data_IF_488637788362
#
_entry.id   IF_488637788362
#
_cell.length_a   1.000
_cell.length_b   1.000
_cell.length_c   1.000
_cell.angle_alpha   90.00
_cell.angle_beta   90.00
_cell.angle_gamma   90.00
#
_symmetry.space_group_name_H-M   'P 1'
#
loop_
_entity.id
_entity.type
_entity.pdbx_description
1 polymer ?
#
# COMPACT_ATOMS: atom_id res chain seq x y z
N UNK A 1 38.68 -59.42 -29.65
CA UNK A 1 38.36 -57.99 -30.68
C UNK A 1 37.51 -58.52 -31.43
N UNK A 2 36.49 -58.26 -30.54
CA UNK A 2 35.13 -58.46 -30.85
C UNK A 2 34.16 -56.95 -31.52
N UNK A 3 34.48 -57.21 -32.95
CA UNK A 3 33.92 -56.19 -33.77
C UNK A 3 32.03 -56.24 -33.82
N UNK A 4 31.98 -55.03 -32.53
CA UNK A 4 30.45 -54.70 -32.95
C UNK A 4 29.69 -54.16 -33.97
N UNK A 5 29.37 -54.77 -35.24
CA UNK A 5 28.96 -53.73 -36.00
C UNK A 5 27.54 -53.34 -35.86
N UNK A 6 27.57 -52.54 -35.89
CA UNK A 6 26.27 -51.94 -35.25
C UNK A 6 25.51 -52.02 -36.96
N UNK A 7 23.95 -53.04 -36.78
CA UNK A 7 23.47 -53.28 -37.99
C UNK A 7 22.72 -51.70 -37.40
N UNK A 8 22.58 -50.94 -38.49
CA UNK A 8 21.73 -49.73 -38.05
C UNK A 8 20.83 -50.55 -39.09
N UNK A 9 19.39 -49.77 -38.08
CA UNK A 9 18.16 -50.00 -38.61
C UNK A 9 17.43 -49.34 -39.76
N UNK A 10 17.91 -50.02 -40.61
CA UNK A 10 17.00 -49.93 -42.23
C UNK A 10 15.88 -49.59 -42.21
N UNK A 11 15.15 -48.70 -41.14
CA UNK A 11 13.94 -47.61 -41.45
C UNK A 11 13.22 -48.12 -42.69
N UNK A 12 12.83 -49.21 -43.01
CA UNK A 12 11.73 -49.06 -44.33
C UNK A 12 10.98 -48.90 -45.25
N UNK A 13 11.11 -48.00 -45.85
CA UNK A 13 9.91 -47.27 -46.62
C UNK A 13 8.27 -47.69 -46.29
N UNK A 14 8.22 -48.61 -46.48
CA UNK A 14 6.97 -50.10 -46.12
C UNK A 14 6.55 -49.74 -44.70
N UNK A 15 7.26 -49.23 -43.85
CA UNK A 15 6.48 -49.33 -42.75
C UNK A 15 6.12 -47.55 -42.50
N UNK A 16 6.77 -46.68 -42.89
CA UNK A 16 5.69 -45.45 -43.02
C UNK A 16 4.80 -45.53 -44.27
N UNK A 17 4.62 -45.82 -44.58
CA UNK A 17 3.22 -46.29 -45.71
C UNK A 17 2.01 -46.62 -44.65
N UNK A 18 2.53 -47.68 -43.97
CA UNK A 18 1.61 -48.64 -43.14
C UNK A 18 1.18 -47.83 -42.04
N UNK A 19 2.15 -47.42 -41.34
CA UNK A 19 2.00 -45.99 -40.30
C UNK A 19 1.19 -44.99 -40.91
N UNK A 20 1.25 -44.10 -41.91
CA UNK A 20 0.46 -43.42 -42.68
C UNK A 20 -1.48 -43.67 -42.82
N UNK A 21 -1.20 -44.87 -43.63
CA UNK A 21 -2.51 -45.42 -43.72
C UNK A 21 -3.90 -45.44 -42.37
N UNK A 22 -2.64 -46.16 -41.66
CA UNK A 22 -3.57 -46.52 -40.17
C UNK A 22 -3.91 -44.91 -39.10
N UNK A 23 -2.68 -43.87 -39.53
CA UNK A 23 -3.07 -42.53 -39.10
C UNK A 23 -4.68 -42.06 -40.46
N UNK A 24 -4.76 -42.19 -41.37
CA UNK A 24 -5.93 -41.94 -42.08
C UNK A 24 -6.35 -42.26 -41.61
N UNK A 25 -6.96 -43.98 -41.29
CA UNK A 25 -8.10 -44.66 -41.18
C UNK A 25 -8.78 -44.13 -39.80
N UNK A 26 -7.87 -44.04 -38.67
CA UNK A 26 -8.45 -43.20 -37.68
C UNK A 26 -8.71 -41.84 -37.85
N UNK A 27 -8.40 -41.04 -38.56
CA UNK A 27 -8.70 -39.46 -38.38
C UNK A 27 -10.12 -40.04 -39.50
N UNK A 28 -10.39 -40.37 -40.26
CA UNK A 28 -11.46 -40.65 -40.53
C UNK A 28 -12.63 -41.23 -39.81
N UNK A 29 -12.61 -41.88 -38.92
CA UNK A 29 -13.03 -42.68 -37.55
C UNK A 29 -13.57 -41.78 -36.58
N UNK A 30 -12.62 -41.17 -36.26
CA UNK A 30 -11.85 -40.46 -34.70
C UNK A 30 -11.93 -38.84 -35.21
N UNK A 31 -11.81 -38.31 -36.00
CA UNK A 31 -11.48 -37.25 -36.53
C UNK A 31 -12.16 -36.37 -35.99
N UNK A 32 -13.68 -36.47 -35.95
CA UNK A 32 -14.77 -34.84 -35.60
C UNK A 32 -14.55 -35.09 -34.04
N UNK A 33 -14.39 -36.42 -33.62
CA UNK A 33 -14.17 -36.17 -32.05
C UNK A 33 -12.97 -35.43 -31.51
N UNK A 34 -11.84 -36.28 -31.99
CA UNK A 34 -10.97 -35.40 -31.67
C UNK A 34 -10.84 -34.03 -31.53
N UNK A 35 -10.91 -33.05 -33.24
CA UNK A 35 -11.17 -32.02 -33.36
C UNK A 35 -12.11 -31.14 -31.63
N UNK A 36 -13.26 -31.69 -31.63
CA UNK A 36 -14.25 -31.33 -30.94
C UNK A 36 -13.38 -31.26 -29.70
N UNK A 37 -13.04 -32.22 -28.71
CA UNK A 37 -11.91 -32.48 -27.98
C UNK A 37 -10.86 -31.31 -27.79
N UNK A 38 -10.14 -31.18 -29.05
CA UNK A 38 -9.40 -30.27 -28.96
C UNK A 38 -9.54 -29.19 -28.34
N UNK A 39 -10.26 -28.89 -29.62
CA UNK A 39 -11.44 -27.27 -29.49
C UNK A 39 -12.25 -26.75 -27.78
N UNK A 40 -12.75 -27.71 -27.35
CA UNK A 40 -12.69 -27.91 -25.97
C UNK A 40 -11.95 -27.36 -25.19
N UNK A 41 -11.20 -27.94 -25.38
CA UNK A 41 -9.29 -27.92 -24.35
C UNK A 41 -8.80 -26.56 -24.71
N UNK A 42 -8.58 -26.31 -25.58
CA UNK A 42 -8.13 -24.76 -26.74
C UNK A 42 -9.07 -23.91 -25.70
N UNK A 43 -10.27 -23.71 -25.99
CA UNK A 43 -11.22 -22.56 -25.35
C UNK A 43 -11.01 -23.11 -23.63
N UNK A 44 -10.99 -23.96 -23.23
CA UNK A 44 -10.90 -24.63 -21.47
C UNK A 44 -9.91 -23.56 -20.92
N UNK A 45 -8.74 -23.55 -21.94
CA UNK A 45 -7.15 -22.78 -21.94
C UNK A 45 -6.78 -21.58 -21.78
N UNK A 46 -7.64 -21.07 -23.04
CA UNK A 46 -8.10 -19.53 -23.25
C UNK A 46 -8.80 -19.03 -22.42
N UNK A 47 -9.77 -19.12 -21.71
CA UNK A 47 -10.49 -18.42 -21.04
C UNK A 47 -9.66 -18.90 -19.64
N UNK A 48 -9.21 -19.82 -19.05
CA UNK A 48 -8.58 -20.02 -18.18
C UNK A 48 -7.15 -18.80 -18.10
N UNK A 49 -6.81 -18.52 -19.09
CA UNK A 49 -5.27 -17.56 -19.03
C UNK A 49 -5.98 -16.25 -19.21
N UNK A 50 -7.14 -16.13 -20.14
CA UNK A 50 -8.15 -14.94 -19.76
C UNK A 50 -8.19 -14.39 -18.38
N UNK A 51 -8.94 -15.29 -17.81
CA UNK A 51 -9.18 -15.32 -16.59
C UNK A 51 -8.50 -15.05 -15.65
N UNK A 52 -7.02 -15.30 -15.80
CA UNK A 52 -5.88 -14.96 -14.56
C UNK A 52 -5.34 -13.88 -14.93
N UNK A 53 -5.04 -13.59 -16.35
CA UNK A 53 -4.30 -12.36 -17.03
C UNK A 53 -5.24 -11.34 -16.32
N UNK A 54 -6.51 -11.14 -16.74
CA UNK A 54 -7.21 -9.99 -16.04
C UNK A 54 -7.34 -9.92 -14.52
N UNK A 55 -7.42 -10.92 -13.72
CA UNK A 55 -6.78 -11.22 -12.21
C UNK A 55 -5.69 -10.46 -12.10
N UNK A 56 -4.53 -10.92 -12.73
CA UNK A 56 -2.97 -10.01 -12.42
C UNK A 56 -3.22 -8.55 -12.55
N UNK A 57 -3.90 -8.16 -13.81
CA UNK A 57 -3.73 -6.75 -14.41
C UNK A 57 -4.51 -5.88 -13.17
N UNK A 58 -5.96 -6.18 -12.73
CA UNK A 58 -6.71 -5.93 -11.67
C UNK A 58 -5.43 -5.85 -10.92
N UNK A 59 -5.36 -6.88 -9.79
CA UNK A 59 -3.95 -6.93 -9.13
C UNK A 59 -3.33 -5.68 -9.20
N UNK A 60 -2.08 -5.49 -10.07
CA UNK A 60 -0.90 -4.48 -10.69
C UNK A 60 -1.80 -3.13 -10.27
N UNK A 61 -2.94 -3.25 -11.21
CA UNK A 61 -3.59 -1.49 -11.09
C UNK A 61 -4.20 -1.37 -9.93
N UNK A 62 -4.79 -1.93 -9.05
CA UNK A 62 -4.96 -1.54 -7.39
C UNK A 62 -4.27 -1.24 -6.99
N UNK A 63 -2.61 -1.79 -6.80
CA UNK A 63 -1.97 -1.39 -6.17
C UNK A 63 -1.01 -0.19 -6.74
N UNK A 64 -0.95 -0.15 -8.31
CA UNK A 64 -0.69 1.04 -8.47
C UNK A 64 -1.51 2.24 -7.92
N UNK A 65 -2.57 2.28 -8.15
CA UNK A 65 -3.54 3.30 -7.48
C UNK A 65 -3.42 3.49 -6.08
N UNK A 66 -3.45 2.47 -5.50
CA UNK A 66 -3.38 2.62 -3.67
C UNK A 66 -1.63 3.65 -3.48
N UNK A 67 -0.24 3.19 -4.38
CA UNK A 67 0.61 3.81 -4.24
C UNK A 67 0.08 5.29 -4.99
N UNK A 68 -0.55 5.76 -5.83
CA UNK A 68 -0.39 7.35 -6.36
C UNK A 68 -1.34 7.68 -5.80
N UNK A 69 -2.19 7.56 -4.66
CA UNK A 69 -3.27 7.99 -4.00
C UNK A 69 -2.58 8.62 -3.11
N UNK A 70 -2.73 9.85 -2.35
CA UNK A 70 -2.90 10.82 -1.17
C UNK A 70 -3.57 11.57 -0.49
N UNK A 71 -4.61 11.57 -0.93
CA UNK A 71 -5.78 12.35 -0.48
C UNK A 71 -6.62 11.48 0.50
N UNK A 72 -7.40 12.17 1.35
CA UNK A 72 -8.46 10.91 2.46
C UNK A 72 -9.32 10.75 1.62
N UNK A 73 -10.28 11.12 0.68
CA UNK A 73 -11.20 10.85 0.47
C UNK A 73 -10.73 9.69 -0.51
N UNK A 74 -9.91 10.06 -1.70
CA UNK A 74 -9.31 9.20 -2.68
C UNK A 74 -8.78 8.09 -2.29
N UNK A 75 -8.57 7.88 -1.08
CA UNK A 75 -8.44 6.80 -0.45
C UNK A 75 -9.74 5.68 0.10
N UNK A 76 -10.54 6.36 0.33
CA UNK A 76 -12.19 5.79 0.54
C UNK A 76 -12.50 5.44 -0.50
N UNK A 77 -12.57 5.95 -1.67
CA UNK A 77 -13.13 5.54 -2.60
C UNK A 77 -12.42 4.41 -3.38
N UNK A 78 -11.11 4.72 -3.54
CA UNK A 78 -10.54 3.36 -3.99
C UNK A 78 -10.79 1.95 -3.10
N UNK A 79 -10.84 2.16 -1.38
CA UNK A 79 -11.11 0.94 -0.81
C UNK A 79 -12.61 0.33 -1.48
N UNK A 80 -13.58 1.10 -1.85
CA UNK A 80 -15.24 0.81 -2.39
C UNK A 80 -15.07 0.08 -3.68
N UNK A 81 -13.86 0.53 -4.39
CA UNK A 81 -14.27 0.06 -5.89
C UNK A 81 -12.69 -0.95 -5.98
N UNK A 82 -12.01 -1.37 -5.39
CA UNK A 82 -11.10 -2.07 -5.17
C UNK A 82 -11.99 -3.84 -5.37
N UNK A 83 -12.25 -4.69 -6.04
CA UNK A 83 -11.93 -5.98 -5.82
C UNK A 83 -10.87 -6.78 -4.89
N UNK A 84 -10.02 -6.09 -4.96
CA UNK A 84 -8.38 -6.69 -4.09
C UNK A 84 -8.80 -6.32 -2.29
N UNK A 85 -9.17 -7.40 -1.68
CA UNK A 85 -9.24 -7.69 -0.03
C UNK A 85 -8.19 -6.70 0.36
N UNK A 86 -6.98 -6.43 -0.05
CA UNK A 86 -5.65 -6.41 0.94
C UNK A 86 -5.27 -4.87 0.27
N UNK A 87 -5.92 -4.41 -0.61
CA UNK A 87 -5.60 -2.85 -0.98
C UNK A 87 -6.80 -2.06 -0.34
N UNK A 88 -8.07 -2.79 0.15
CA UNK A 88 -9.10 -2.63 0.44
C UNK A 88 -8.59 -2.10 2.20
N UNK A 89 -8.65 -2.97 2.83
CA UNK A 89 -8.12 -3.08 4.09
C UNK A 89 -6.80 -1.90 3.82
N UNK A 90 -5.56 -1.58 3.45
CA UNK A 90 -4.76 -0.74 3.36
C UNK A 90 -5.29 0.95 3.04
N UNK A 91 -6.32 0.91 2.08
CA UNK A 91 -6.81 1.83 1.69
C UNK A 91 -7.59 2.50 2.63
N UNK A 92 -8.73 2.01 3.39
CA UNK A 92 -9.16 2.04 4.59
C UNK A 92 -8.08 2.65 5.92
N UNK A 93 -6.98 1.60 5.98
CA UNK A 93 -6.30 1.96 7.17
C UNK A 93 -5.54 3.81 6.75
N UNK A 94 -4.82 3.65 5.66
CA UNK A 94 -4.41 5.12 5.40
C UNK A 94 -5.66 6.23 4.87
N UNK A 95 -6.92 6.45 4.68
CA UNK A 95 -7.61 6.87 5.12
C UNK A 95 -7.57 7.23 6.77
N UNK A 96 -8.27 6.12 7.21
CA UNK A 96 -8.15 6.74 8.79
C UNK A 96 -6.79 7.64 9.67
N UNK A 97 -5.83 7.21 8.68
CA UNK A 97 -4.51 8.22 9.27
C UNK A 97 -4.00 8.99 9.46
N UNK A 98 -4.74 9.41 7.60
CA UNK A 98 -4.63 11.16 6.87
C UNK A 98 -5.93 11.49 8.09
N UNK A 99 -6.86 11.27 8.38
CA UNK A 99 -8.31 12.28 7.88
C UNK A 99 -8.13 12.38 10.42
N UNK A 100 -6.92 11.02 10.61
CA UNK A 100 -6.56 11.40 12.03
C UNK A 100 -5.95 12.24 11.97
N UNK A 101 -5.07 12.71 11.54
CA UNK A 101 -4.01 13.44 11.48
C UNK A 101 -4.38 15.15 10.98
N UNK A 102 -5.67 15.47 10.25
CA UNK A 102 -6.47 16.61 10.32
C UNK A 102 -6.73 17.11 11.21
N UNK A 103 -7.60 15.82 11.73
CA UNK A 103 -8.38 15.90 13.03
C UNK A 103 -7.98 16.37 14.17
N UNK A 104 -7.11 15.99 14.51
CA UNK A 104 -6.06 16.33 15.42
C UNK A 104 -5.42 17.33 15.28
N UNK A 105 -5.01 18.08 14.39
CA UNK A 105 -4.79 19.45 14.28
C UNK A 105 -5.11 20.42 14.82
N UNK A 106 -4.72 21.23 15.43
CA UNK A 106 -5.77 22.63 16.22
C UNK A 106 -6.15 23.29 14.82
N UNK A 107 -7.43 23.78 15.53
CA UNK A 107 -7.83 24.67 14.44
C UNK A 107 -6.66 26.06 14.30
N UNK A 108 -6.52 26.14 13.14
CA UNK A 108 -5.55 27.64 12.84
C UNK A 108 -6.30 28.24 11.33
N UNK A 109 -6.73 29.49 11.59
CA UNK A 109 -6.71 29.70 10.15
C UNK A 109 -8.27 30.37 10.17
N UNK A 110 -8.64 29.10 8.60
CA UNK A 110 -10.39 28.79 8.34
C UNK A 110 -10.44 27.18 8.64
N UNK A 111 -10.07 26.28 9.34
CA UNK A 111 -10.18 25.12 9.91
C UNK A 111 -10.82 25.35 11.20
N UNK A 112 -12.40 25.10 11.06
CA UNK A 112 -13.30 25.22 12.26
C UNK A 112 -13.21 23.91 13.00
N UNK A 113 -13.79 23.90 14.10
CA UNK A 113 -13.74 22.59 15.05
C UNK A 113 -14.69 21.81 14.49
N UNK A 114 -15.36 22.54 13.66
CA UNK A 114 -16.74 21.52 13.40
C UNK A 114 -16.24 20.77 12.04
N UNK A 115 -14.78 21.00 11.36
CA UNK A 115 -13.98 20.44 9.85
C UNK A 115 -13.49 19.27 10.94
N UNK A 116 -12.83 19.84 12.04
CA UNK A 116 -11.96 18.82 12.67
C UNK A 116 -12.66 17.64 13.82
N UNK A 117 -14.10 17.53 13.85
CA UNK A 117 -14.64 16.60 14.46
C UNK A 117 -15.33 15.61 13.55
N UNK A 118 -15.58 16.50 12.66
CA UNK A 118 -16.14 15.90 10.70
C UNK A 118 -14.60 14.96 10.77
N UNK A 119 -13.59 15.63 10.35
CA UNK A 119 -12.45 14.42 10.17
C UNK A 119 -12.22 13.08 11.06
N UNK A 120 -11.97 13.23 12.31
CA UNK A 120 -12.03 12.32 13.61
C UNK A 120 -13.59 11.40 13.62
N UNK A 121 -13.98 11.37 13.01
CA UNK A 121 -15.15 10.64 12.74
C UNK A 121 -15.05 10.07 11.39
N UNK A 122 -14.88 10.57 10.04
CA UNK A 122 -14.16 10.03 9.02
C UNK A 122 -13.56 8.74 9.39
N UNK A 123 -12.69 9.35 10.23
CA UNK A 123 -11.17 8.41 10.99
C UNK A 123 -11.50 7.34 11.34
N UNK A 124 -12.56 7.69 12.85
CA UNK A 124 -13.17 6.18 13.09
C UNK A 124 -13.91 5.62 12.50
N UNK A 125 -14.83 6.15 11.09
CA UNK A 125 -15.52 4.86 10.08
C UNK A 125 -14.44 4.16 9.49
N UNK A 126 -13.68 5.01 8.58
CA UNK A 126 -12.23 3.83 8.41
C UNK A 126 -11.80 3.21 9.37
N UNK A 127 -11.03 3.16 10.15
CA UNK A 127 -10.69 2.37 10.95
C UNK A 127 -12.16 0.87 11.83
N UNK A 128 -12.99 1.75 11.70
CA UNK A 128 -14.28 0.27 12.33
C UNK A 128 -13.92 -0.95 10.78
N UNK A 129 -13.77 0.15 9.31
CA UNK A 129 -14.07 -0.73 8.32
C UNK A 129 -13.39 -1.38 8.16
N UNK A 130 -11.96 -1.03 8.32
CA UNK A 130 -10.82 -2.45 8.71
C UNK A 130 -11.17 -3.37 9.56
N UNK A 131 -11.71 -3.36 10.77
CA UNK A 131 -11.46 -4.21 12.12
C UNK A 131 -13.03 -5.46 11.18
N UNK A 132 -13.88 -4.64 10.54
CA UNK A 132 -15.06 -5.48 10.13
C UNK A 132 -14.79 -6.35 8.92
N UNK A 133 -13.59 -6.00 7.76
CA UNK A 133 -13.20 -6.45 6.63
C UNK A 133 -12.27 -7.58 7.27
N UNK A 134 -11.53 -7.60 8.25
CA UNK A 134 -10.39 -9.05 8.06
C UNK A 134 -10.30 -9.01 9.19
N UNK A 135 -9.85 -10.52 9.92
CA UNK A 135 -9.55 -11.17 10.97
C UNK A 135 -8.56 -11.01 11.49
N UNK A 136 -7.59 -10.96 10.83
CA UNK A 136 -5.64 -10.90 10.95
C UNK A 136 -5.73 -9.65 11.83
N UNK A 137 -5.09 -10.16 12.92
CA UNK A 137 -4.64 -9.61 14.20
C UNK A 137 -3.90 -8.45 14.00
N UNK A 138 -2.83 -8.50 13.25
CA UNK A 138 -2.22 -6.92 12.42
C UNK A 138 -2.95 -5.56 12.27
N UNK A 139 -4.19 -6.27 11.02
CA UNK A 139 -5.01 -5.23 10.84
C UNK A 139 -5.57 -4.69 11.92
N UNK A 140 -6.20 -5.01 12.66
CA UNK A 140 -7.12 -4.86 13.91
C UNK A 140 -6.52 -4.36 14.65
N UNK A 141 -5.23 -4.72 14.90
CA UNK A 141 -4.50 -3.83 16.25
C UNK A 141 -3.95 -2.51 15.55
N UNK A 142 -3.56 -2.18 14.38
CA UNK A 142 -3.43 -1.19 13.82
C UNK A 142 -4.59 -0.32 13.87
N UNK A 143 -5.71 -0.23 13.43
CA UNK A 143 -6.98 0.31 13.64
C UNK A 143 -7.59 0.32 14.73
N UNK A 144 -7.29 -0.35 15.57
CA UNK A 144 -7.52 -0.07 17.23
C UNK A 144 -6.52 0.72 17.68
N UNK A 145 -5.38 1.11 17.60
CA UNK A 145 -4.01 2.35 17.81
C UNK A 145 -4.82 3.62 17.46
N UNK A 146 -5.41 3.55 15.91
CA UNK A 146 -6.05 4.46 15.76
C UNK A 146 -7.29 5.14 16.11
N UNK A 147 -8.12 4.29 16.40
CA UNK A 147 -9.45 4.32 17.35
C UNK A 147 -8.64 5.27 18.57
N UNK A 148 -7.89 4.53 19.12
CA UNK A 148 -7.69 5.09 20.93
C UNK A 148 -6.80 6.48 20.49
N UNK A 149 -6.11 6.64 19.48
CA UNK A 149 -5.59 7.84 19.24
C UNK A 149 -6.72 9.15 18.83
N UNK A 150 -8.01 8.85 18.16
CA UNK A 150 -8.90 9.55 18.05
C UNK A 150 -10.07 9.47 19.60
N UNK A 151 -9.75 8.83 20.40
CA UNK A 151 -9.96 9.05 21.88
C UNK A 151 -9.23 9.94 22.54
N UNK A 152 -8.00 9.85 22.55
CA UNK A 152 -7.17 10.62 22.84
C UNK A 152 -7.34 12.39 22.61
N UNK A 153 -7.33 12.15 21.05
CA UNK A 153 -7.48 13.53 20.19
C UNK A 153 -9.33 14.59 20.95
N UNK A 154 -10.53 13.40 21.77
CA UNK A 154 -11.41 13.73 22.21
C UNK A 154 -11.21 13.86 23.87
N UNK A 155 -10.06 13.68 24.13
CA UNK A 155 -9.95 13.92 25.56
C UNK A 155 -11.13 12.79 26.42
N UNK A 156 -11.15 11.36 25.65
CA UNK A 156 -11.99 10.49 26.25
C UNK A 156 -11.50 9.22 26.12
N UNK A 157 -10.16 9.42 27.90
CA UNK A 157 -9.70 8.23 27.83
C UNK A 157 -9.49 7.09 28.53
N UNK A 158 -10.81 7.43 29.24
CA UNK A 158 -11.30 5.53 29.28
C UNK A 158 -11.56 4.76 27.67
N UNK A 159 -12.18 5.67 26.83
CA UNK A 159 -12.56 4.93 25.71
C UNK A 159 -10.74 4.68 24.79
N UNK A 160 -10.20 5.34 25.04
CA UNK A 160 -8.30 5.48 24.50
C UNK A 160 -7.99 3.93 25.43
N UNK A 161 -8.07 3.97 26.54
CA UNK A 161 -7.24 3.22 27.30
C UNK A 161 -8.30 1.78 26.99
N UNK A 162 -9.27 1.54 26.73
CA UNK A 162 -9.89 0.07 26.68
C UNK A 162 -9.22 -0.03 24.89
N UNK A 163 -9.13 0.35 24.42
CA UNK A 163 -8.79 0.22 22.61
C UNK A 163 -7.26 0.22 22.82
N UNK A 164 -6.65 0.26 23.96
CA UNK A 164 -5.35 -0.18 24.44
C UNK A 164 -4.96 -1.65 24.98
N UNK A 165 -6.08 -1.67 25.79
CA UNK A 165 -6.35 -3.11 26.56
C UNK A 165 -7.03 -3.85 25.15
N UNK A 166 -7.25 -4.16 24.39
CA UNK A 166 -7.46 -4.57 23.52
C UNK A 166 -6.54 -4.93 22.48
N UNK A 167 -6.08 -4.15 22.35
CA UNK A 167 -4.90 -3.72 21.29
C UNK A 167 -3.58 -5.05 21.86
N UNK A 168 -3.28 -4.67 23.28
CA UNK A 168 -2.62 -5.75 23.77
C UNK A 168 -2.89 -7.30 23.68
N UNK A 169 -4.39 -7.58 24.20
CA UNK A 169 -4.58 -8.89 24.18
C UNK A 169 -4.99 -9.03 22.55
N UNK A 170 -4.93 -8.88 21.87
CA UNK A 170 -4.92 -9.51 20.26
C UNK A 170 -3.50 -9.62 20.37
N UNK A 171 -2.57 -7.94 20.27
CA UNK A 171 -1.01 -8.21 20.24
C UNK A 171 -0.29 -9.71 20.47
N UNK A 172 -0.67 -9.87 21.49
CA UNK A 172 -0.29 -11.06 22.80
C UNK A 172 -0.63 -12.63 22.03
N UNK A 173 -2.10 -12.50 21.51
CA UNK A 173 -2.38 -13.47 21.39
C UNK A 173 -2.14 -13.95 20.19
N UNK A 174 -1.47 -13.15 18.90
CA UNK A 174 -1.27 -12.91 18.11
C UNK A 174 1.00 -13.07 17.61
N UNK A 175 1.28 -12.94 19.01
CA UNK A 175 2.83 -13.16 18.98
C UNK A 175 3.72 -11.39 18.29
N UNK A 176 2.72 -10.48 18.71
CA UNK A 176 2.89 -8.94 17.80
C UNK A 176 3.48 -8.60 18.49
N UNK A 177 5.22 -8.70 19.53
CA UNK A 177 5.22 -7.92 20.66
C UNK A 177 5.87 -6.41 20.55
N UNK A 178 5.69 -5.96 19.43
CA UNK A 178 6.17 -4.66 19.05
C UNK A 178 4.99 -3.42 19.18
N UNK A 179 3.77 -4.54 19.06
CA UNK A 179 2.24 -3.37 18.76
C UNK A 179 2.16 -3.66 20.11
N UNK A 180 2.22 -4.89 20.95
CA UNK A 180 2.01 -5.05 22.55
C UNK A 180 2.72 -3.82 23.16
N UNK A 181 4.20 -3.49 23.00
CA UNK A 181 4.67 -2.51 23.49
C UNK A 181 4.48 -1.41 23.58
N UNK A 182 4.09 -0.90 22.24
CA UNK A 182 3.88 0.29 21.69
C UNK A 182 2.29 0.73 22.82
N UNK A 183 1.56 0.23 22.44
CA UNK A 183 0.15 0.12 23.53
C UNK A 183 0.28 0.11 24.72
N UNK A 184 1.06 -0.64 25.58
CA UNK A 184 1.41 -0.67 27.09
C UNK A 184 2.16 0.65 27.24
N UNK A 185 3.31 0.92 26.57
CA UNK A 185 3.65 2.71 26.39
C UNK A 185 2.96 3.39 26.43
N UNK A 186 1.82 3.64 25.48
CA UNK A 186 0.63 4.53 25.47
C UNK A 186 0.09 4.08 26.78
N UNK A 187 -0.27 3.78 27.10
CA UNK A 187 -0.94 3.35 28.44
C UNK A 187 -0.54 3.97 29.63
N UNK A 188 0.77 3.70 29.70
CA UNK A 188 1.74 4.03 30.51
C UNK A 188 1.90 6.02 30.60
N UNK A 189 1.73 6.46 29.48
CA UNK A 189 1.98 7.51 29.13
C UNK A 189 0.20 8.30 29.52
N UNK A 190 -0.98 7.91 29.05
CA UNK A 190 -1.94 8.18 29.21
C UNK A 190 -2.18 9.35 30.72
N UNK A 191 -1.45 9.42 31.93
CA UNK A 191 -1.73 9.90 33.03
C UNK A 191 -0.74 11.23 33.03
N UNK A 192 -0.09 10.91 32.05
CA UNK A 192 0.51 12.10 31.62
C UNK A 192 -0.06 13.39 31.35
N UNK A 193 -0.15 12.60 29.69
CA UNK A 193 -0.81 13.66 28.60
C UNK A 193 -2.46 13.91 28.86
N UNK A 194 -3.26 13.32 30.52
CA UNK A 194 -4.63 13.87 30.62
C UNK A 194 -4.29 15.11 31.48
N UNK A 195 -3.17 15.09 32.48
CA UNK A 195 -2.77 16.44 33.14
C UNK A 195 -2.45 17.63 31.97
N UNK A 196 -3.41 18.72 32.50
CA UNK A 196 -3.34 19.99 31.37
C UNK A 196 -1.14 20.71 31.71
N UNK A 197 -0.88 20.70 31.03
CA UNK A 197 0.23 21.17 30.61
C UNK A 197 0.46 22.98 31.61
N UNK A 198 0.71 23.07 32.94
CA UNK A 198 0.79 23.73 33.60
C UNK A 198 2.14 24.56 33.17
N UNK A 199 1.83 25.77 32.23
CA UNK A 199 3.15 26.76 31.97
C UNK A 199 3.45 27.10 33.24
N UNK A 200 4.92 27.55 33.68
CA UNK A 200 4.84 27.98 34.86
C UNK A 200 4.87 29.83 34.83
N UNK A 201 4.80 30.92 35.72
CA UNK A 201 3.99 31.79 35.22
C UNK A 201 4.96 32.82 34.91
N UNK A 202 4.72 33.20 33.64
CA UNK A 202 6.03 34.30 32.99
C UNK A 202 6.59 34.66 34.07
N UNK A 203 7.78 34.50 33.54
CA UNK A 203 9.01 35.32 34.71
C UNK A 203 8.79 36.85 34.12
N UNK A 204 8.78 37.53 34.83
CA UNK A 204 8.49 39.00 34.74
C UNK A 204 9.92 39.44 34.02
N UNK A 205 9.54 39.93 32.79
CA UNK A 205 10.91 39.97 32.15
C UNK A 205 11.75 41.21 32.75
N UNK A 206 13.01 40.56 32.70
CA UNK A 206 14.36 41.84 33.53
C UNK A 206 13.58 43.52 32.73
N UNK A 207 13.20 43.98 33.24
CA UNK A 207 13.00 45.56 32.61
C UNK A 207 14.01 46.12 32.24
N UNK A 208 14.17 46.03 30.80
CA UNK A 208 15.49 46.71 29.57
C UNK A 208 15.67 48.08 30.30
N UNK A 209 15.91 48.28 30.86
CA UNK A 209 16.60 49.82 30.94
C UNK A 209 17.16 49.90 29.33
N UNK A 210 16.59 50.97 28.84
CA UNK A 210 17.28 51.70 27.70
C UNK A 210 18.45 51.84 27.56
N UNK A 211 19.86 51.26 28.04
CA UNK A 211 20.96 52.21 27.73
C UNK A 211 20.84 52.04 25.90
N UNK A 212 21.01 53.55 26.33
CA UNK A 212 21.29 54.28 24.93
C UNK A 212 22.78 54.07 24.31
N UNK A 213 22.92 53.15 24.07
CA UNK A 213 24.23 52.70 22.60
C UNK A 213 23.51 52.68 21.41
N UNK A 214 24.04 54.38 21.12
CA UNK A 214 23.74 54.62 19.57
C UNK A 214 24.77 53.59 19.07
N UNK A 215 23.95 52.70 17.88
CA UNK A 215 24.62 51.68 17.11
C UNK A 215 25.83 52.24 16.37
N UNK A 216 26.56 52.51 16.10
CA UNK A 216 27.76 52.62 14.78
C UNK A 216 27.36 51.76 13.63
N UNK A 217 26.92 52.11 12.95
CA UNK A 217 26.31 51.52 11.39
C UNK A 217 27.54 51.05 10.66
N UNK A 218 27.77 49.92 11.75
CA UNK A 218 28.31 48.70 10.30
C UNK A 218 28.26 48.32 9.24
N UNK A 219 28.92 48.83 8.41
CA UNK A 219 28.46 48.38 6.85
C UNK A 219 28.00 47.00 6.40
N UNK A 220 26.55 46.51 5.74
CA UNK A 220 26.80 45.12 5.89
C UNK A 220 27.91 44.58 4.72
N UNK A 221 28.65 43.48 5.83
CA UNK A 221 29.04 42.34 5.30
C UNK A 221 28.33 41.40 4.36
N UNK A 222 29.28 41.64 3.04
CA UNK A 222 28.83 40.50 1.73
C UNK A 222 28.48 39.26 2.13
N UNK A 223 27.61 38.76 2.72
CA UNK A 223 27.12 37.36 2.78
C UNK A 223 27.80 36.61 1.62
N UNK A 224 28.88 35.67 1.33
CA UNK A 224 29.33 35.04 -0.02
C UNK A 224 27.58 33.79 -0.14
N UNK A 225 27.35 34.46 -1.20
CA UNK A 225 26.30 34.02 -2.15
C UNK A 225 27.12 32.34 -2.45
N UNK A 226 26.51 31.50 -1.99
CA UNK A 226 26.75 30.11 -1.73
C UNK A 226 25.60 29.33 -2.97
N UNK A 227 25.85 29.29 -4.05
CA UNK A 227 25.28 29.16 -4.94
C UNK A 227 24.77 27.78 -4.92
N UNK A 228 24.07 27.26 -4.78
CA UNK A 228 23.75 25.90 -4.29
C UNK A 228 22.60 25.55 -5.38
N UNK A 229 23.18 25.72 -6.49
CA UNK A 229 22.99 24.67 -7.65
C UNK A 229 22.34 23.59 -7.68
N UNK A 230 21.25 22.74 -7.17
CA UNK A 230 21.01 21.63 -7.25
C UNK A 230 21.51 21.13 -8.27
N UNK A 231 21.98 19.96 -8.29
CA UNK A 231 22.86 18.52 -9.77
C UNK A 231 21.26 18.66 -9.79
N UNK A 232 21.05 18.59 -11.32
CA UNK A 232 19.51 18.42 -11.99
C UNK A 232 19.86 17.00 -12.41
N UNK A 233 19.48 15.88 -11.94
CA UNK A 233 19.57 14.80 -12.18
C UNK A 233 19.62 13.93 -13.61
N UNK A 234 20.78 13.77 -14.20
CA UNK A 234 20.72 13.57 -15.97
C UNK A 234 19.05 13.18 -16.09
N UNK A 235 18.46 13.48 -17.03
CA UNK A 235 17.28 13.33 -17.95
C UNK A 235 17.97 11.03 -18.00
N UNK A 236 17.28 10.51 -17.68
CA UNK A 236 17.40 9.11 -18.55
C UNK A 236 17.64 9.07 -20.09
N UNK A 237 18.49 8.42 -20.52
CA UNK A 237 19.06 8.55 -22.07
C UNK A 237 17.29 7.79 -22.28
N UNK A 238 16.98 8.48 -23.50
CA UNK A 238 15.59 8.01 -23.85
C UNK A 238 16.31 7.29 -24.98
N UNK A 239 16.98 5.82 -24.99
CA UNK A 239 17.16 5.03 -26.08
C UNK A 239 16.13 5.13 -27.36
N UNK A 240 16.67 5.56 -28.61
CA UNK A 240 15.65 5.72 -29.43
C UNK A 240 14.76 3.98 -30.29
N UNK A 241 13.80 3.89 -30.04
CA UNK A 241 13.48 2.84 -30.39
C UNK A 241 13.17 2.52 -31.57
N UNK A 242 14.33 1.58 -32.14
CA UNK A 242 14.18 1.07 -33.78
C UNK A 242 13.10 1.16 -34.12
N UNK A 243 13.33 1.73 -35.17
CA UNK A 243 11.94 1.39 -36.31
C UNK A 243 11.91 0.03 -36.67
N UNK A 244 10.75 -0.50 -37.15
CA UNK A 244 11.12 -2.06 -37.49
C UNK A 244 10.86 -1.97 -38.64
N UNK A 245 11.58 -1.98 -39.85
CA UNK A 245 11.80 -2.14 -41.22
C UNK A 245 10.83 -2.82 -41.59
N UNK A 246 9.70 -2.77 -42.42
CA UNK A 246 9.06 -3.72 -42.61
C UNK A 246 9.30 -3.59 -44.09
N UNK A 247 9.77 -5.65 -44.08
CA UNK A 247 10.10 -5.85 -45.62
C UNK A 247 8.57 -6.31 -46.73
N UNK A 248 8.78 -6.22 -47.69
CA UNK A 248 7.94 -5.81 -48.77
C UNK A 248 8.52 -6.98 -49.34
#
# INVERSE_FOLDING_TARGET
MDDKRSTEPKFRDEDLQDAVDRIQIFWEKYGNQVMIFVTVLFLSLFLYKFFTNRSATQHEDAWASLAGTSAPLSYNNLANDTSNPTVRIMAFLRSGDLYLAEGSTPPIGEITQEDRDQSLKDASAAYESVIKLTKEPIWISNAKLGLASIAESQANWSAAKGYYDETITIAEAASLPAIKKQAELRITLLPEIESPIKFAPEAELPKFTPEATTPEAAAPGSIPATEITPALPAAPATEPAAVPTENQ
#
